data_IF_610627514749
#
_entry.id   IF_610627514749
#
_cell.length_a   1.000
_cell.length_b   1.000
_cell.length_c   1.000
_cell.angle_alpha   90.00
_cell.angle_beta   90.00
_cell.angle_gamma   90.00
#
_symmetry.space_group_name_H-M   'P 1'
#
loop_
_entity.id
_entity.type
_entity.pdbx_description
1 polymer ?
#
# COMPACT_ATOMS: atom_id res chain seq x y z
N UNK A 1 27.52 -23.89 -52.34
CA UNK A 1 27.15 -25.43 -51.08
C UNK A 1 25.44 -25.16 -51.89
N UNK A 2 25.67 -26.43 -52.84
CA UNK A 2 24.07 -26.48 -53.25
C UNK A 2 23.05 -27.52 -52.17
N UNK A 3 22.50 -26.61 -51.35
CA UNK A 3 20.77 -27.36 -50.94
C UNK A 3 20.18 -28.20 -51.73
N UNK A 4 20.22 -28.10 -52.94
CA UNK A 4 19.30 -29.00 -53.39
C UNK A 4 19.05 -30.58 -53.14
N UNK A 5 20.49 -31.37 -52.69
CA UNK A 5 21.22 -32.63 -52.67
C UNK A 5 20.72 -33.02 -51.50
N UNK A 6 20.10 -32.84 -50.32
CA UNK A 6 20.38 -33.14 -49.03
C UNK A 6 18.92 -33.83 -48.99
N UNK A 7 18.52 -34.79 -48.11
CA UNK A 7 17.45 -35.27 -47.90
C UNK A 7 16.47 -34.29 -46.80
N UNK A 8 14.99 -34.28 -46.88
CA UNK A 8 14.39 -33.32 -46.05
C UNK A 8 14.15 -33.93 -44.32
N UNK A 9 14.82 -35.12 -43.93
CA UNK A 9 15.45 -35.04 -42.63
C UNK A 9 16.54 -34.48 -42.77
N UNK A 10 17.72 -34.36 -43.32
CA UNK A 10 18.89 -33.55 -43.10
C UNK A 10 18.62 -32.08 -43.04
N UNK A 11 17.53 -31.73 -44.12
CA UNK A 11 16.94 -30.25 -43.50
C UNK A 11 16.27 -29.73 -42.42
N UNK A 12 15.43 -30.52 -41.82
CA UNK A 12 15.08 -30.44 -41.00
C UNK A 12 15.75 -30.55 -39.99
N UNK A 13 16.69 -31.32 -39.70
CA UNK A 13 18.10 -31.24 -38.65
C UNK A 13 18.75 -30.38 -38.87
N UNK A 14 19.08 -29.87 -39.82
CA UNK A 14 20.05 -28.56 -40.11
C UNK A 14 18.82 -27.18 -39.68
N UNK A 15 17.72 -27.00 -39.81
CA UNK A 15 16.58 -25.82 -39.29
C UNK A 15 16.19 -25.91 -37.81
N UNK A 16 16.61 -26.92 -36.94
CA UNK A 16 16.28 -27.59 -35.47
C UNK A 16 17.57 -26.96 -35.32
N UNK A 17 19.30 -27.31 -35.59
CA UNK A 17 19.97 -26.97 -34.68
C UNK A 17 20.92 -25.49 -35.75
N UNK A 18 20.24 -24.93 -36.48
CA UNK A 18 20.24 -23.62 -36.78
C UNK A 18 19.53 -22.75 -35.62
N UNK A 19 18.08 -23.10 -35.63
CA UNK A 19 17.10 -22.42 -35.28
C UNK A 19 17.40 -22.48 -33.59
N UNK A 20 17.70 -23.61 -33.14
CA UNK A 20 18.21 -23.70 -31.61
C UNK A 20 19.70 -22.72 -31.72
N UNK A 21 20.39 -22.67 -32.18
CA UNK A 21 21.42 -21.39 -32.32
C UNK A 21 21.37 -20.15 -32.37
N UNK A 22 19.97 -20.12 -32.74
CA UNK A 22 19.99 -18.56 -33.10
C UNK A 22 19.35 -18.21 -31.73
N UNK A 23 18.40 -19.31 -31.42
CA UNK A 23 17.98 -19.18 -30.03
C UNK A 23 18.82 -18.79 -28.89
N UNK A 24 19.75 -19.60 -28.63
CA UNK A 24 20.71 -19.27 -27.64
C UNK A 24 21.67 -18.37 -27.68
N UNK A 25 21.79 -17.68 -28.79
CA UNK A 25 22.53 -16.33 -29.06
C UNK A 25 21.82 -14.92 -28.86
N UNK A 26 20.42 -15.40 -29.17
CA UNK A 26 19.05 -14.08 -28.55
C UNK A 26 18.77 -14.29 -26.91
N UNK A 27 19.15 -15.70 -26.28
CA UNK A 27 19.45 -15.73 -24.74
C UNK A 27 20.21 -15.16 -24.66
N UNK A 28 21.44 -15.62 -24.99
CA UNK A 28 22.47 -14.75 -24.52
C UNK A 28 22.79 -13.18 -24.78
N UNK A 29 22.59 -12.79 -25.48
CA UNK A 29 22.61 -11.16 -25.86
C UNK A 29 21.45 -10.62 -24.99
N UNK A 30 20.32 -11.60 -24.67
CA UNK A 30 19.61 -10.93 -23.90
C UNK A 30 19.88 -10.88 -22.52
N UNK A 31 20.47 -12.00 -22.15
CA UNK A 31 20.99 -11.66 -20.64
C UNK A 31 22.25 -10.99 -20.30
N UNK A 32 23.24 -10.57 -21.24
CA UNK A 32 23.86 -9.49 -21.73
C UNK A 32 23.69 -8.02 -21.24
N UNK A 33 22.09 -7.93 -21.87
CA UNK A 33 21.46 -6.63 -22.05
C UNK A 33 20.63 -6.24 -21.17
N UNK A 34 20.80 -7.50 -19.81
CA UNK A 34 19.22 -7.16 -19.11
C UNK A 34 19.12 -5.97 -18.19
N UNK A 35 20.91 -5.56 -18.11
CA UNK A 35 20.86 -4.43 -16.83
C UNK A 35 20.52 -3.02 -17.88
N UNK A 36 21.14 -3.23 -19.58
CA UNK A 36 20.34 -2.02 -20.08
C UNK A 36 18.80 -1.99 -20.23
N UNK A 37 18.52 -3.08 -20.79
CA UNK A 37 17.11 -3.16 -20.81
C UNK A 37 16.37 -2.60 -19.37
N UNK A 38 16.65 -3.12 -18.18
CA UNK A 38 16.61 -2.61 -17.01
C UNK A 38 16.35 -1.01 -16.71
N UNK A 39 17.59 -0.41 -17.34
CA UNK A 39 17.84 1.15 -16.95
C UNK A 39 16.67 1.80 -18.24
N UNK A 40 16.81 1.01 -19.52
CA UNK A 40 15.83 2.05 -20.30
C UNK A 40 14.13 1.75 -19.45
N UNK A 41 13.90 0.58 -19.13
CA UNK A 41 12.80 0.40 -18.21
C UNK A 41 12.67 1.45 -16.75
N UNK A 42 13.71 1.69 -16.15
CA UNK A 42 13.45 2.50 -14.53
C UNK A 42 13.51 3.88 -15.76
N UNK A 43 14.02 4.71 -16.82
CA UNK A 43 14.19 5.64 -17.47
C UNK A 43 12.43 5.94 -17.82
N UNK A 44 11.92 4.73 -18.53
CA UNK A 44 10.56 5.10 -18.74
C UNK A 44 9.73 5.34 -17.69
N UNK A 45 9.65 4.40 -16.88
CA UNK A 45 8.57 4.62 -15.40
C UNK A 45 8.97 6.01 -14.75
N UNK A 46 10.15 6.65 -14.55
CA UNK A 46 10.28 7.98 -14.19
C UNK A 46 9.89 8.71 -15.14
N UNK A 47 9.77 9.06 -16.74
CA UNK A 47 9.22 9.68 -17.44
C UNK A 47 7.97 9.65 -17.29
N UNK A 48 7.40 8.66 -16.63
CA UNK A 48 5.52 8.68 -16.95
C UNK A 48 5.33 9.03 -15.55
N UNK A 49 6.24 9.21 -14.37
CA UNK A 49 6.21 8.87 -12.82
C UNK A 49 5.35 10.18 -12.82
N UNK A 50 5.11 11.10 -13.42
CA UNK A 50 3.78 12.16 -13.30
C UNK A 50 2.77 11.66 -13.13
N UNK A 51 2.21 11.08 -14.54
CA UNK A 51 1.06 10.76 -14.71
C UNK A 51 0.62 9.62 -13.93
N UNK A 52 1.19 8.48 -13.03
CA UNK A 52 1.19 7.47 -12.78
C UNK A 52 0.89 8.58 -11.44
N UNK A 53 1.28 9.75 -10.55
CA UNK A 53 0.58 10.36 -9.50
C UNK A 53 -0.85 11.04 -10.01
N UNK A 54 -0.31 11.61 -11.49
CA UNK A 54 -1.93 12.20 -11.79
C UNK A 54 -2.77 11.15 -11.65
N UNK A 55 -2.73 10.20 -12.46
CA UNK A 55 -3.50 9.52 -11.66
C UNK A 55 -4.10 8.71 -10.69
N UNK A 56 -3.16 8.55 -9.71
CA UNK A 56 -3.64 8.42 -7.99
C UNK A 56 -4.14 8.97 -7.53
N UNK A 57 -3.87 10.39 -7.79
CA UNK A 57 -4.59 11.72 -7.50
C UNK A 57 -5.71 11.91 -7.47
N UNK A 58 -6.07 11.82 -9.75
CA UNK A 58 -7.66 11.24 -10.17
C UNK A 58 -8.53 10.31 -9.16
N UNK A 59 -7.93 9.21 -8.87
CA UNK A 59 -8.53 8.57 -8.16
C UNK A 59 -8.92 8.84 -6.76
N UNK A 60 -8.02 9.55 -5.92
CA UNK A 60 -8.16 10.11 -4.65
C UNK A 60 -9.48 11.45 -4.44
N UNK A 61 -8.90 11.65 -5.55
CA UNK A 61 -9.80 13.25 -5.10
C UNK A 61 -11.37 12.94 -6.81
N UNK A 62 -11.67 11.57 -7.20
CA UNK A 62 -12.63 11.39 -7.65
C UNK A 62 -14.20 11.56 -6.94
N UNK A 63 -13.79 10.65 -5.70
CA UNK A 63 -15.13 10.66 -4.72
C UNK A 63 -15.49 11.86 -4.33
N UNK A 64 -14.56 12.47 -3.85
CA UNK A 64 -14.69 13.93 -3.23
C UNK A 64 -15.18 14.81 -4.36
N UNK A 65 -15.30 14.84 -5.82
CA UNK A 65 -15.72 15.57 -7.15
C UNK A 65 -17.31 15.15 -7.32
N UNK A 66 -17.38 13.65 -7.05
CA UNK A 66 -18.65 13.72 -7.51
C UNK A 66 -19.38 13.56 -6.38
N UNK A 67 -18.97 13.68 -5.15
CA UNK A 67 -19.85 13.96 -3.56
C UNK A 67 -19.78 15.43 -3.78
N UNK A 68 -19.45 16.25 -4.35
CA UNK A 68 -19.96 18.00 -4.59
C UNK A 68 -20.65 18.12 -5.54
N UNK A 69 -20.80 17.66 -6.88
CA UNK A 69 -20.80 17.25 -8.29
C UNK A 69 -22.56 16.77 -8.15
N UNK A 70 -22.71 15.62 -7.39
CA UNK A 70 -23.82 14.87 -7.27
C UNK A 70 -25.26 15.09 -6.19
N UNK A 71 -24.21 15.19 -4.75
CA UNK A 71 -24.96 15.76 -3.66
C UNK A 71 -25.05 16.94 -3.56
N UNK A 72 -24.14 17.31 -3.22
CA UNK A 72 -24.08 19.31 -2.94
C UNK A 72 -24.57 20.24 -4.17
N UNK A 73 -24.18 19.90 -5.18
CA UNK A 73 -24.71 20.99 -6.43
C UNK A 73 -26.30 20.09 -7.10
N UNK A 74 -26.11 19.03 -6.65
CA UNK A 74 -27.67 18.55 -7.23
C UNK A 74 -28.53 19.62 -7.78
N UNK A 75 -29.47 20.44 -6.65
CA UNK A 75 -30.49 21.22 -6.60
C UNK A 75 -30.00 22.18 -7.14
N UNK A 76 -29.12 22.93 -7.70
CA UNK A 76 -28.79 23.95 -7.92
C UNK A 76 -29.21 24.42 -9.92
N UNK A 77 -29.26 25.59 -10.17
CA UNK A 77 -29.59 25.67 -11.20
C UNK A 77 -28.42 25.79 -11.91
N UNK A 78 -27.47 26.00 -11.92
CA UNK A 78 -26.27 25.98 -12.49
C UNK A 78 -25.79 24.99 -13.66
N UNK A 79 -25.44 25.22 -14.93
CA UNK A 79 -25.04 24.71 -15.75
C UNK A 79 -23.81 23.39 -15.37
N UNK A 80 -24.38 22.28 -15.88
CA UNK A 80 -23.65 20.74 -15.87
C UNK A 80 -22.17 20.84 -16.05
N UNK A 81 -21.57 22.12 -16.78
CA UNK A 81 -20.21 21.78 -16.90
C UNK A 81 -19.59 22.65 -16.09
N UNK A 82 -20.52 24.07 -14.84
CA UNK A 82 -19.77 24.78 -13.95
C UNK A 82 -19.97 24.23 -12.84
N UNK A 83 -21.13 23.02 -12.45
CA UNK A 83 -20.80 22.35 -11.69
C UNK A 83 -20.15 21.54 -11.20
N UNK A 84 -19.20 20.99 -12.69
CA UNK A 84 -18.00 19.99 -12.88
C UNK A 84 -17.07 20.91 -12.30
N UNK A 85 -16.86 22.63 -12.99
CA UNK A 85 -15.65 22.81 -12.62
C UNK A 85 -15.80 23.07 -11.31
N UNK A 86 -16.53 23.76 -10.51
CA UNK A 86 -16.63 23.86 -8.82
C UNK A 86 -16.14 22.65 -8.05
N UNK A 87 -16.65 21.53 -8.39
CA UNK A 87 -16.78 20.35 -7.78
C UNK A 87 -15.03 19.65 -7.78
N UNK A 88 -14.60 20.00 -9.16
CA UNK A 88 -12.96 19.81 -9.08
C UNK A 88 -12.27 20.77 -8.43
N UNK A 89 -12.38 21.92 -8.28
CA UNK A 89 -11.48 23.01 -7.78
C UNK A 89 -11.76 22.39 -6.14
N UNK A 90 -13.19 22.28 -5.75
CA UNK A 90 -13.53 21.76 -4.33
C UNK A 90 -13.10 20.87 -3.96
N UNK A 91 -12.76 19.61 -4.44
CA UNK A 91 -11.78 18.24 -4.37
C UNK A 91 -10.65 18.69 -4.10
N UNK A 92 -10.27 19.50 -4.96
CA UNK A 92 -8.42 19.98 -4.98
C UNK A 92 -7.87 20.90 -3.88
N UNK A 93 -8.85 22.20 -3.34
CA UNK A 93 -8.72 22.62 -2.47
C UNK A 93 -8.82 21.65 -1.21
N UNK A 94 -9.75 20.76 -0.81
CA UNK A 94 -9.51 19.88 -0.39
C UNK A 94 -8.79 18.44 -0.08
N UNK A 95 -8.20 18.19 -1.04
CA UNK A 95 -7.14 17.55 -1.27
C UNK A 95 -5.71 18.50 -0.91
N UNK A 96 -5.76 19.51 -1.46
CA UNK A 96 -4.53 20.47 -0.69
C UNK A 96 -4.09 20.56 0.91
N UNK A 97 -5.95 21.00 1.31
CA UNK A 97 -5.93 21.05 2.60
C UNK A 97 -5.19 19.65 3.51
N UNK A 98 -5.61 19.02 3.39
CA UNK A 98 -4.94 17.14 3.75
C UNK A 98 -3.77 17.41 3.66
N UNK A 99 -3.08 17.52 2.72
CA UNK A 99 -1.92 17.49 2.42
C UNK A 99 -1.00 18.27 3.25
N UNK A 100 -1.08 19.38 3.26
CA UNK A 100 -0.85 20.82 4.19
C UNK A 100 -0.70 20.60 5.62
N UNK A 101 -2.33 20.05 5.78
CA UNK A 101 -2.64 19.70 7.60
C UNK A 101 -1.32 18.32 7.56
N UNK A 102 -0.94 17.49 6.89
CA UNK A 102 -0.10 16.17 6.79
C UNK A 102 1.21 16.94 7.13
N UNK A 103 1.69 17.79 6.34
CA UNK A 103 3.22 17.95 6.39
C UNK A 103 3.09 19.22 7.19
N UNK A 104 2.60 20.06 7.44
CA UNK A 104 2.52 21.46 7.80
C UNK A 104 2.82 20.67 9.86
N UNK A 105 1.27 20.00 10.28
CA UNK A 105 1.53 19.96 11.49
C UNK A 105 1.75 18.55 12.04
N UNK A 106 1.21 17.08 10.69
CA UNK A 106 1.79 16.07 11.58
C UNK A 106 3.30 15.43 11.74
N UNK A 107 3.36 16.13 10.76
CA UNK A 107 4.77 15.69 10.19
C UNK A 107 5.90 16.13 11.39
N UNK A 108 6.07 17.57 11.30
CA UNK A 108 6.87 18.52 12.92
C UNK A 108 6.46 17.36 13.85
N UNK A 109 4.96 17.48 14.29
CA UNK A 109 4.67 17.00 15.57
C UNK A 109 5.03 15.07 15.92
N UNK A 110 5.16 14.36 14.79
CA UNK A 110 6.03 13.26 14.83
C UNK A 110 7.55 13.60 15.32
N UNK A 111 8.17 14.07 14.36
CA UNK A 111 9.64 14.48 14.80
C UNK A 111 10.04 14.83 15.99
N UNK A 112 9.01 15.74 16.83
CA UNK A 112 8.99 16.34 17.87
C UNK A 112 8.47 14.83 18.82
N UNK A 113 7.93 13.82 18.71
CA UNK A 113 7.42 12.89 19.58
C UNK A 113 8.84 11.54 19.70
N UNK A 114 9.32 11.81 18.38
CA UNK A 114 10.09 10.56 17.95
C UNK A 114 11.84 11.06 18.69
N UNK A 115 12.04 12.33 18.46
CA UNK A 115 13.40 12.99 19.41
C UNK A 115 12.92 13.13 20.53
N UNK A 116 11.53 13.66 21.35
CA UNK A 116 11.68 13.23 22.42
C UNK A 116 11.82 12.07 23.20
N UNK A 117 11.33 10.59 22.38
CA UNK A 117 11.80 9.50 22.74
C UNK A 117 13.18 9.11 22.61
N UNK A 118 13.63 9.11 21.63
CA UNK A 118 15.20 9.03 21.22
C UNK A 118 15.99 9.82 22.41
N UNK A 119 15.66 10.84 22.70
CA UNK A 119 16.51 11.62 24.27
C UNK A 119 16.12 11.16 25.37
N UNK A 120 14.94 10.73 25.72
CA UNK A 120 14.36 10.10 27.23
C UNK A 120 14.89 8.43 27.37
N UNK A 121 15.24 7.60 25.97
CA UNK A 121 15.64 6.52 26.01
C UNK A 121 16.97 5.87 27.23
N UNK A 122 17.99 6.98 27.33
CA UNK A 122 19.01 6.58 28.06
C UNK A 122 18.22 6.85 29.78
N UNK A 123 17.39 7.48 29.79
CA UNK A 123 16.68 7.61 31.28
C UNK A 123 15.79 6.63 31.45
N UNK A 124 15.20 5.77 30.45
CA UNK A 124 14.31 4.99 30.85
C UNK A 124 15.12 3.73 30.83
N UNK A 125 16.07 3.09 30.26
CA UNK A 125 17.39 2.07 30.51
C UNK A 125 17.63 2.14 32.12
N UNK A 126 18.32 3.41 32.38
CA UNK A 126 18.49 3.88 34.18
C UNK A 126 17.28 3.06 34.59
N UNK A 127 16.11 3.47 34.37
CA UNK A 127 14.82 3.27 35.31
C UNK A 127 14.71 1.68 35.70
N UNK A 128 14.63 1.17 34.25
CA UNK A 128 14.65 0.07 34.36
C UNK A 128 15.82 -0.86 34.93
N UNK A 129 16.99 -0.59 34.64
CA UNK A 129 17.83 -1.02 35.50
C UNK A 129 18.24 -1.19 37.17
N UNK A 130 17.46 -0.01 37.37
CA UNK A 130 17.61 0.11 38.78
C UNK A 130 16.29 -0.16 39.41
N UNK A 131 15.27 -0.85 38.53
CA UNK A 131 14.21 -1.96 38.91
C UNK A 131 14.49 -3.46 39.37
N UNK A 132 15.42 -3.57 37.72
CA UNK A 132 16.61 -5.27 37.87
C UNK A 132 17.52 -5.14 38.67
N UNK A 133 18.01 -3.59 39.43
CA UNK A 133 18.81 -4.21 40.59
C UNK A 133 18.27 -4.43 42.33
N UNK A 134 16.88 -4.50 42.27
CA UNK A 134 16.15 -4.77 43.40
C UNK A 134 15.57 -6.24 43.29
N UNK A 135 15.42 -6.48 42.04
CA UNK A 135 15.45 -8.08 41.32
C UNK A 135 16.87 -8.87 42.15
N UNK A 136 17.87 -8.44 41.84
CA UNK A 136 19.02 -9.23 41.99
C UNK A 136 19.65 -9.99 43.54
N UNK A 137 18.91 -9.41 44.24
CA UNK A 137 18.96 -9.47 46.10
C UNK A 137 18.10 -10.86 45.53
N UNK A 138 17.13 -11.35 44.57
CA UNK A 138 16.48 -12.77 44.64
C UNK A 138 17.21 -13.98 43.55
N UNK A 139 17.47 -13.20 42.17
CA UNK A 139 18.04 -14.16 41.41
C UNK A 139 19.15 -13.29 40.65
N UNK A 140 20.54 -13.43 41.52
CA UNK A 140 21.59 -12.37 40.30
C UNK A 140 21.58 -12.88 38.95
N UNK A 141 21.23 -14.01 38.53
CA UNK A 141 21.51 -14.72 36.80
C UNK A 141 20.40 -14.24 36.37
N UNK A 142 19.03 -13.98 36.62
CA UNK A 142 17.51 -13.40 35.97
C UNK A 142 18.22 -11.68 35.89
N UNK A 143 19.17 -11.28 36.80
CA UNK A 143 18.85 -9.87 37.12
C UNK A 143 20.24 -9.76 35.88
N UNK A 144 21.52 -10.27 35.69
CA UNK A 144 22.15 -10.19 34.75
C UNK A 144 21.50 -9.98 33.32
N UNK A 145 20.73 -11.03 33.37
CA UNK A 145 20.50 -10.93 31.68
C UNK A 145 19.67 -10.65 31.59
N UNK A 146 18.54 -10.09 32.24
CA UNK A 146 17.99 -8.57 31.83
C UNK A 146 18.56 -7.47 32.26
N UNK A 147 19.42 -7.51 32.49
CA UNK A 147 20.28 -6.26 32.66
C UNK A 147 21.00 -6.09 31.56
N UNK A 148 21.53 -6.99 30.96
CA UNK A 148 22.13 -6.59 29.40
C UNK A 148 21.30 -6.59 28.10
N UNK A 149 20.05 -7.69 28.60
CA UNK A 149 19.13 -6.97 27.47
C UNK A 149 18.36 -5.80 27.41
N UNK A 150 18.51 -5.33 28.06
CA UNK A 150 17.92 -3.81 28.49
C UNK A 150 18.98 -2.92 27.99
N UNK A 151 20.14 -2.88 28.49
CA UNK A 151 21.37 -2.06 28.03
C UNK A 151 21.54 -2.50 26.39
N UNK A 152 21.88 -3.61 26.33
CA UNK A 152 22.03 -3.68 24.27
C UNK A 152 21.00 -3.90 23.75
N UNK A 153 19.71 -3.19 24.34
CA UNK A 153 18.12 -3.33 23.33
C UNK A 153 17.84 -2.18 23.23
N UNK A 154 18.36 -1.13 23.91
CA UNK A 154 18.57 0.46 24.48
C UNK A 154 19.07 0.94 23.59
N UNK A 155 20.42 0.45 23.54
CA UNK A 155 21.75 0.56 22.57
C UNK A 155 21.43 0.35 21.56
N UNK A 156 21.11 -0.76 21.27
CA UNK A 156 20.63 -0.96 19.56
C UNK A 156 19.46 -0.42 19.45
N UNK A 157 18.25 -0.03 19.87
CA UNK A 157 17.27 1.00 19.42
C UNK A 157 17.63 2.32 19.21
N UNK A 158 18.75 2.69 20.69
CA UNK A 158 19.13 4.47 19.91
C UNK A 158 20.09 4.32 18.90
N UNK A 159 21.21 3.48 18.59
CA UNK A 159 21.99 3.54 17.50
C UNK A 159 20.96 3.54 16.00
N UNK A 160 19.55 2.57 16.08
CA UNK A 160 18.89 2.39 14.93
C UNK A 160 18.02 3.73 14.89
N UNK A 161 17.69 4.38 15.85
CA UNK A 161 17.00 5.58 15.64
C UNK A 161 18.12 7.01 15.03
N UNK A 162 19.35 6.55 15.52
CA UNK A 162 20.35 8.15 15.54
C UNK A 162 21.78 7.60 14.72
N UNK A 163 21.48 6.43 14.19
CA UNK A 163 22.94 6.01 13.14
C UNK A 163 22.74 6.88 12.26
N UNK A 164 23.50 7.02 11.27
CA UNK A 164 23.89 7.65 9.61
C UNK A 164 22.81 7.04 8.59
N UNK A 165 22.85 5.75 9.22
CA UNK A 165 21.32 4.71 8.51
C UNK A 165 20.08 4.36 9.54
N UNK A 166 20.05 5.03 10.25
CA UNK A 166 19.28 4.91 11.30
C UNK A 166 17.92 5.88 10.83
N UNK A 167 16.66 5.32 11.68
CA UNK A 167 14.94 5.69 10.94
C UNK A 167 14.95 7.08 11.46
N UNK A 168 15.85 7.86 12.43
CA UNK A 168 15.28 9.87 11.82
C UNK A 168 16.49 10.04 10.58
N UNK A 169 17.51 9.32 10.15
CA UNK A 169 17.97 9.86 9.00
C UNK A 169 17.64 9.38 7.54
N UNK A 170 16.93 7.93 7.83
CA UNK A 170 16.04 7.82 6.54
C UNK A 170 14.78 8.48 6.48
N UNK A 171 14.19 8.96 7.91
CA UNK A 171 12.84 9.62 7.50
C UNK A 171 13.22 11.35 7.36
N UNK A 172 14.35 11.90 7.67
CA UNK A 172 14.84 13.43 6.93
C UNK A 172 15.19 13.16 5.62
N UNK A 173 15.58 12.19 5.17
CA UNK A 173 16.00 12.07 4.04
C UNK A 173 14.56 11.88 2.86
N UNK A 174 14.12 10.45 3.35
CA UNK A 174 12.36 10.63 3.34
C UNK A 174 11.83 11.66 2.93
N UNK A 175 11.82 13.04 3.70
CA UNK A 175 11.30 14.28 3.52
C UNK A 175 12.09 15.31 2.99
N UNK A 176 13.43 15.40 2.61
CA UNK A 176 13.93 15.52 1.26
C UNK A 176 13.54 15.58 -0.17
N UNK A 177 13.48 14.18 0.48
CA UNK A 177 13.21 13.45 -1.60
C UNK A 177 11.88 14.04 -1.87
N UNK A 178 10.82 14.15 -0.48
CA UNK A 178 9.71 14.58 -0.93
C UNK A 178 9.87 15.86 -1.36
N UNK A 179 10.39 16.62 -0.89
CA UNK A 179 10.39 18.20 -1.33
C UNK A 179 11.04 18.19 -2.97
N UNK A 180 12.33 17.40 -3.31
CA UNK A 180 12.68 17.25 -4.65
C UNK A 180 11.49 16.60 -5.60
N UNK A 181 10.79 15.80 -4.75
CA UNK A 181 9.48 15.33 -5.72
C UNK A 181 8.38 15.94 -5.79
N UNK A 182 8.26 17.58 -5.31
CA UNK A 182 7.07 18.59 -5.60
C UNK A 182 7.15 18.81 -6.49
N UNK A 183 7.75 19.14 -7.70
CA UNK A 183 7.63 19.19 -8.87
C UNK A 183 7.20 17.92 -9.41
N UNK A 184 7.27 17.04 -9.08
CA UNK A 184 6.57 15.79 -9.68
C UNK A 184 4.67 15.74 -8.90
N UNK A 185 4.86 16.14 -8.13
CA UNK A 185 3.62 15.92 -7.40
C UNK A 185 2.91 17.43 -8.02
N UNK A 186 3.09 18.38 -8.10
CA UNK A 186 2.38 19.55 -8.93
C UNK A 186 2.06 18.64 -10.24
N UNK A 187 3.09 18.22 -11.18
CA UNK A 187 2.58 17.98 -12.51
C UNK A 187 1.76 17.00 -12.31
N UNK A 188 1.60 16.18 -11.22
CA UNK A 188 0.69 15.40 -10.99
C UNK A 188 -0.50 15.77 -10.53
N UNK A 189 -0.78 16.90 -10.39
CA UNK A 189 -1.92 17.57 -9.36
C UNK A 189 -2.11 18.08 -10.96
N UNK A 190 -1.90 18.80 -11.76
CA UNK A 190 -1.76 19.31 -12.71
C UNK A 190 -2.69 17.92 -13.79
N UNK A 191 -2.09 17.30 -14.27
CA UNK A 191 -2.82 15.92 -14.89
C UNK A 191 -4.34 15.34 -14.52
N UNK A 192 -4.13 14.90 -12.75
CA UNK A 192 -5.33 15.02 -12.13
C UNK A 192 -6.18 15.98 -12.48
N UNK A 193 -6.16 17.23 -12.17
CA UNK A 193 -7.23 17.83 -12.69
C UNK A 193 -7.78 18.32 -13.71
N UNK A 194 -6.59 18.06 -15.26
CA UNK A 194 -7.51 17.81 -16.79
C UNK A 194 -7.87 16.35 -16.42
N UNK A 195 -7.54 15.23 -15.65
CA UNK A 195 -8.58 14.09 -15.74
C UNK A 195 -9.88 13.93 -15.02
N UNK A 196 -9.87 14.83 -13.92
CA UNK A 196 -11.02 14.97 -13.39
C UNK A 196 -11.96 16.50 -14.65
N UNK A 197 -11.86 16.78 -14.86
CA UNK A 197 -12.51 17.82 -15.83
C UNK A 197 -12.82 16.83 -16.79
N UNK A 198 -12.10 16.46 -17.85
CA UNK A 198 -12.45 15.85 -18.93
C UNK A 198 -12.07 14.06 -18.90
N UNK A 199 -12.71 13.56 -17.68
CA UNK A 199 -13.34 12.58 -17.21
C UNK A 199 -13.86 11.65 -18.47
N UNK A 200 -14.97 12.28 -19.15
CA UNK A 200 -15.95 11.67 -19.66
C UNK A 200 -15.42 11.56 -21.39
N UNK A 201 -14.35 12.40 -21.52
CA UNK A 201 -13.85 12.87 -22.95
C UNK A 201 -12.82 11.17 -22.82
N UNK A 202 -11.58 11.19 -21.64
CA UNK A 202 -10.83 10.37 -22.26
C UNK A 202 -11.37 8.87 -21.80
N UNK A 203 -12.50 9.16 -21.33
CA UNK A 203 -13.80 7.05 -21.44
C UNK A 203 -13.47 6.82 -22.67
N UNK A 204 -14.81 7.94 -23.53
CA UNK A 204 -14.70 7.59 -24.47
C UNK A 204 -13.77 7.52 -25.92
N UNK A 205 -12.44 8.51 -25.70
CA UNK A 205 -11.21 7.90 -26.69
C UNK A 205 -10.81 6.81 -26.39
N UNK A 206 -10.84 5.91 -24.84
CA UNK A 206 -10.35 4.94 -24.68
C UNK A 206 -11.25 3.86 -24.91
N UNK A 207 -12.33 4.21 -25.03
CA UNK A 207 -13.63 3.25 -26.03
C UNK A 207 -13.17 3.20 -27.37
N UNK A 208 -13.39 4.44 -28.16
CA UNK A 208 -13.13 4.45 -29.30
C UNK A 208 -12.01 3.76 -29.88
N UNK A 209 -10.94 3.87 -29.16
CA UNK A 209 -9.18 3.09 -29.39
C UNK A 209 -9.45 1.53 -28.99
N UNK A 210 -10.33 1.09 -28.35
CA UNK A 210 -10.77 -0.21 -27.84
C UNK A 210 -11.37 -0.82 -29.40
N UNK A 211 -12.51 -0.34 -29.58
CA UNK A 211 -13.19 -1.33 -30.17
C UNK A 211 -12.95 -0.59 -32.07
N UNK A 212 -11.94 0.43 -32.20
CA UNK A 212 -11.64 0.56 -33.22
C UNK A 212 -10.37 -0.59 -33.51
N UNK A 213 -9.46 -0.94 -32.94
CA UNK A 213 -8.37 -1.83 -32.78
C UNK A 213 -8.97 -3.23 -32.71
N UNK A 214 -9.27 -3.69 -31.90
CA UNK A 214 -10.10 -4.98 -31.30
C UNK A 214 -11.32 -5.33 -31.97
N UNK A 215 -11.44 -7.02 -31.66
CA UNK A 215 -12.84 -7.20 -32.36
C UNK A 215 -13.50 -7.01 -30.86
N UNK A 216 -15.21 -6.97 -31.03
CA UNK A 216 -15.99 -6.33 -30.60
C UNK A 216 -15.84 -7.20 -29.20
N UNK A 217 -16.16 -8.43 -29.26
CA UNK A 217 -15.57 -9.30 -27.80
C UNK A 217 -15.19 -9.01 -27.18
N UNK A 218 -13.47 -8.94 -27.55
CA UNK A 218 -12.35 -8.39 -26.98
C UNK A 218 -12.62 -7.34 -26.42
N UNK A 219 -13.09 -6.39 -27.06
CA UNK A 219 -13.15 -4.87 -26.57
C UNK A 219 -14.39 -4.84 -25.42
N UNK A 220 -15.26 -5.93 -25.39
CA UNK A 220 -15.87 -5.81 -24.08
C UNK A 220 -15.80 -6.63 -23.27
N UNK A 221 -14.77 -7.27 -23.19
CA UNK A 221 -13.90 -8.52 -22.41
C UNK A 221 -13.08 -7.40 -21.40
N UNK A 222 -12.17 -6.00 -22.03
CA UNK A 222 -11.18 -5.77 -21.73
C UNK A 222 -12.16 -4.63 -20.89
N UNK A 223 -13.21 -3.93 -21.60
CA UNK A 223 -14.12 -2.60 -20.65
C UNK A 223 -14.52 -3.49 -19.69
N UNK A 224 -14.91 -4.56 -19.20
CA UNK A 224 -15.39 -5.32 -18.16
C UNK A 224 -14.49 -5.29 -17.09
N UNK A 225 -13.22 -5.96 -17.69
CA UNK A 225 -11.42 -6.14 -16.83
C UNK A 225 -11.69 -4.73 -16.26
N UNK A 226 -11.09 -3.95 -17.01
CA UNK A 226 -11.07 -2.24 -16.52
C UNK A 226 -12.11 -1.68 -15.39
N UNK A 227 -13.37 -1.84 -15.71
CA UNK A 227 -14.53 -1.63 -14.59
C UNK A 227 -14.56 -2.40 -13.66
N UNK A 228 -13.92 -3.81 -13.76
CA UNK A 228 -14.23 -4.77 -12.27
C UNK A 228 -12.86 -4.33 -11.86
N UNK A 229 -11.85 -3.95 -12.09
CA UNK A 229 -10.58 -3.71 -11.18
C UNK A 229 -10.64 -2.05 -11.01
N UNK A 230 -11.57 -1.25 -11.48
CA UNK A 230 -11.61 0.38 -10.94
C UNK A 230 -12.32 -0.07 -9.66
N UNK A 231 -13.75 -0.84 -9.76
CA UNK A 231 -14.67 -1.09 -8.46
C UNK A 231 -13.67 -1.45 -7.52
N UNK A 232 -13.05 -2.70 -7.71
CA UNK A 232 -12.41 -3.33 -6.62
C UNK A 232 -11.04 -2.52 -5.77
N UNK A 233 -10.37 -1.85 -6.57
CA UNK A 233 -9.58 -0.85 -6.47
C UNK A 233 -10.17 -0.09 -5.66
N UNK A 234 -11.03 0.97 -5.74
CA UNK A 234 -11.49 1.70 -5.10
C UNK A 234 -12.07 1.87 -3.58
N UNK A 235 -13.32 -0.04 -3.99
CA UNK A 235 -14.23 -0.15 -2.73
C UNK A 235 -12.61 -0.62 -1.81
N UNK A 236 -11.56 -1.10 -2.07
CA UNK A 236 -10.39 -1.97 -0.99
C UNK A 236 -9.66 -0.55 -0.92
N UNK A 237 -8.60 0.18 -1.18
CA UNK A 237 -8.50 1.52 -0.91
C UNK A 237 -8.84 2.44 -0.50
N UNK A 238 -9.98 2.67 -0.38
CA UNK A 238 -11.01 3.53 0.18
C UNK A 238 -11.37 3.23 1.28
N UNK A 239 -12.24 2.22 1.38
CA UNK A 239 -12.77 1.35 2.63
C UNK A 239 -11.38 1.19 3.55
N UNK A 240 -9.94 0.74 3.46
CA UNK A 240 -8.73 0.65 3.93
C UNK A 240 -8.45 1.68 4.15
N UNK A 241 -8.33 2.98 3.56
CA UNK A 241 -8.21 4.09 3.98
C UNK A 241 -9.02 4.49 5.31
N UNK A 242 -10.30 4.63 4.92
CA UNK A 242 -11.36 5.43 6.27
C UNK A 242 -11.11 3.86 7.35
N UNK A 243 -11.05 3.03 7.07
CA UNK A 243 -10.76 2.14 8.25
C UNK A 243 -9.46 2.25 8.89
N UNK A 244 -8.60 2.45 8.10
CA UNK A 244 -7.41 3.32 9.33
C UNK A 244 -7.19 4.41 9.82
N UNK A 245 -7.73 5.15 9.04
CA UNK A 245 -8.60 6.38 9.84
C UNK A 245 -8.87 6.25 10.94
N UNK A 246 -10.14 5.56 11.16
CA UNK A 246 -11.36 5.31 12.57
C UNK A 246 -10.03 4.71 13.21
N UNK A 247 -9.17 3.53 13.00
CA UNK A 247 -8.74 2.87 14.06
C UNK A 247 -7.45 3.86 14.30
N UNK A 248 -6.84 4.38 13.24
CA UNK A 248 -5.86 5.95 14.31
C UNK A 248 -6.41 6.79 15.36
N UNK A 249 -7.43 7.31 14.78
CA UNK A 249 -7.70 7.95 15.63
C UNK A 249 -8.68 7.53 16.93
N UNK A 250 -9.14 6.55 16.81
CA UNK A 250 -9.91 5.57 18.52
C UNK A 250 -8.38 5.64 19.65
N UNK A 251 -7.14 5.00 18.44
CA UNK A 251 -5.71 4.63 19.01
C UNK A 251 -5.49 5.72 19.79
N UNK A 252 -5.66 7.19 19.37
CA UNK A 252 -5.14 8.17 19.34
C UNK A 252 -6.12 8.96 20.69
N UNK A 253 -7.37 9.26 20.60
CA UNK A 253 -8.05 9.10 22.01
C UNK A 253 -8.16 7.68 22.94
N UNK A 254 -7.31 6.88 22.61
CA UNK A 254 -7.64 5.85 24.02
C UNK A 254 -6.15 6.30 24.56
N UNK A 255 -5.68 6.31 23.91
CA UNK A 255 -3.68 6.52 24.58
C UNK A 255 -3.97 7.69 25.20
N UNK A 256 -4.62 9.03 25.16
CA UNK A 256 -4.88 9.99 25.58
C UNK A 256 -5.66 9.93 27.14
N UNK A 257 -6.82 9.11 27.05
CA UNK A 257 -7.42 9.05 28.07
C UNK A 257 -6.56 8.06 29.06
N UNK A 258 -5.97 6.69 28.69
CA UNK A 258 -5.61 5.83 28.90
C UNK A 258 -3.70 6.26 29.52
N UNK A 259 -3.41 7.76 29.67
CA UNK A 259 -1.86 8.53 29.68
C UNK A 259 -1.17 7.37 29.41
N UNK A 260 -1.16 6.87 27.87
CA UNK A 260 0.27 6.48 27.54
C UNK A 260 0.63 7.42 26.51
N UNK A 261 2.45 7.39 26.94
CA UNK A 261 3.49 8.08 25.89
C UNK A 261 3.62 8.37 24.83
N UNK A 262 3.41 9.30 23.76
CA UNK A 262 3.92 9.11 22.72
C UNK A 262 1.87 9.29 21.70
N UNK A 263 1.56 9.15 22.54
CA UNK A 263 -0.40 9.05 21.67
C UNK A 263 -0.41 9.58 20.15
N UNK A 264 0.00 10.35 19.77
CA UNK A 264 0.13 10.75 18.25
C UNK A 264 1.10 9.59 17.32
N UNK A 265 2.13 9.60 17.65
CA UNK A 265 3.11 8.46 17.18
C UNK A 265 2.56 6.95 17.28
N UNK A 266 1.89 6.64 18.40
CA UNK A 266 1.45 5.36 18.84
C UNK A 266 -0.28 5.43 17.81
N UNK A 267 -0.56 6.42 17.55
CA UNK A 267 -1.56 6.45 16.71
C UNK A 267 -1.92 6.61 15.27
N UNK A 268 -0.39 7.06 14.54
CA UNK A 268 0.18 7.06 13.06
C UNK A 268 0.73 6.00 13.12
N UNK A 269 1.57 5.25 13.76
CA UNK A 269 1.98 3.98 13.26
C UNK A 269 1.16 3.11 13.17
N UNK A 270 -0.22 2.54 13.98
CA UNK A 270 -0.91 1.93 14.37
C UNK A 270 -1.89 2.13 13.09
N UNK A 271 -2.51 3.57 13.15
CA UNK A 271 -3.26 3.82 11.82
C UNK A 271 -2.64 3.37 10.32
N UNK A 272 -1.19 4.10 10.39
CA UNK A 272 -0.89 3.72 8.92
C UNK A 272 -0.46 2.19 8.44
N UNK A 273 0.18 1.16 10.03
CA UNK A 273 0.02 0.04 9.35
C UNK A 273 -0.69 -0.95 9.05
N UNK A 274 -2.05 -0.47 9.99
CA UNK A 274 -3.90 -1.21 9.61
C UNK A 274 -4.35 -0.77 8.23
N UNK A 275 -3.30 -0.42 7.49
CA UNK A 275 -3.38 -0.20 6.05
C UNK A 275 -3.47 -1.63 5.12
N UNK A 276 -2.51 -2.59 5.73
CA UNK A 276 -2.01 -3.88 5.71
C UNK A 276 -3.08 -4.75 6.26
N UNK A 277 -3.69 -5.39 5.17
CA UNK A 277 -4.71 -6.69 6.10
C UNK A 277 -3.92 -7.49 6.70
N UNK A 278 -4.87 -7.85 7.38
CA UNK A 278 -4.26 -9.29 8.48
C UNK A 278 -3.09 -8.45 9.63
N UNK A 279 -1.89 -8.23 8.29
CA UNK A 279 -0.74 -8.56 9.28
C UNK A 279 -0.33 -6.70 10.34
N UNK A 280 -0.90 -5.83 9.42
CA UNK A 280 -0.79 -3.98 9.84
C UNK A 280 -0.96 -4.03 11.40
N UNK A 281 -1.88 -4.48 12.07
CA UNK A 281 -2.30 -4.82 13.62
C UNK A 281 -1.01 -5.14 14.12
N UNK A 282 -0.32 -6.40 13.71
CA UNK A 282 1.09 -7.08 14.29
C UNK A 282 2.33 -6.16 14.00
N UNK A 283 2.18 -5.70 13.08
CA UNK A 283 3.59 -4.34 12.75
C UNK A 283 3.78 -3.65 13.26
N UNK A 284 2.56 -2.72 13.59
CA UNK A 284 2.43 -2.00 14.09
C UNK A 284 2.44 -2.20 15.76
N UNK A 285 1.54 -2.61 16.17
CA UNK A 285 1.54 -3.12 17.84
C UNK A 285 3.15 -3.57 18.56
N UNK A 286 3.25 -4.41 17.97
CA UNK A 286 4.51 -5.31 18.21
C UNK A 286 5.52 -4.67 18.61
N UNK A 287 6.30 -3.73 18.21
CA UNK A 287 7.16 -2.76 17.91
C UNK A 287 7.10 -1.91 19.16
N UNK A 288 5.96 -1.39 19.53
CA UNK A 288 4.80 -0.28 20.15
C UNK A 288 4.64 -0.68 21.34
N UNK A 289 4.65 -1.86 21.91
CA UNK A 289 4.55 -2.81 23.17
C UNK A 289 5.85 -2.84 23.45
N UNK A 290 6.93 -3.51 22.89
CA UNK A 290 7.98 -3.38 23.13
C UNK A 290 9.16 -2.10 23.83
N UNK A 291 8.41 -1.18 22.64
CA UNK A 291 9.25 0.30 23.38
C UNK A 291 8.45 1.06 24.41
N UNK A 292 7.20 0.49 24.84
CA UNK A 292 6.50 0.80 25.87
C UNK A 292 7.03 0.16 27.28
N UNK A 293 7.21 -0.78 26.72
CA UNK A 293 7.83 -1.92 27.91
C UNK A 293 9.34 -1.58 28.60
N UNK A 294 9.78 -0.82 27.68
CA UNK A 294 11.15 -0.17 28.06
C UNK A 294 10.87 1.33 28.95
N UNK A 295 10.02 1.67 28.83
CA UNK A 295 9.46 2.88 29.16
C UNK A 295 8.76 2.79 30.66
N UNK A 296 7.13 1.74 30.31
CA UNK A 296 6.83 1.56 31.42
C UNK A 296 6.28 0.34 30.95
N UNK A 297 6.42 -0.64 32.07
CA UNK A 297 5.77 -1.92 31.58
C UNK A 297 4.39 -2.26 31.98
N UNK A 298 3.71 -1.52 32.75
CA UNK A 298 2.60 -1.33 33.09
C UNK A 298 1.52 -0.55 32.13
N UNK A 299 2.55 0.33 31.57
CA UNK A 299 1.62 1.23 30.45
C UNK A 299 1.66 0.54 29.02
N UNK A 300 2.77 -0.46 28.89
CA UNK A 300 3.09 -1.53 28.19
C UNK A 300 1.58 -2.69 27.87
N UNK A 301 1.42 -3.01 29.28
CA UNK A 301 0.07 -3.97 29.74
C UNK A 301 -0.83 -3.42 29.59
N UNK A 302 -1.33 -2.19 29.92
CA UNK A 302 -2.24 -1.77 29.06
C UNK A 302 -2.82 -1.27 27.26
N UNK A 303 -1.67 -0.82 26.88
CA UNK A 303 -1.14 -0.80 25.70
C UNK A 303 -2.04 -2.10 24.76
N UNK A 304 -1.04 -2.83 25.18
CA UNK A 304 -1.33 -4.93 25.29
C UNK A 304 -2.85 -4.78 25.02
N UNK A 305 -3.61 -4.78 25.76
CA UNK A 305 -4.93 -5.29 26.10
C UNK A 305 -5.82 -4.69 25.52
N UNK A 306 -5.24 -3.07 25.51
CA UNK A 306 -6.04 -2.12 24.13
C UNK A 306 -6.10 -2.57 22.87
N UNK A 307 -4.83 -2.66 22.95
CA UNK A 307 -4.75 -3.10 21.20
C UNK A 307 -5.34 -4.26 20.60
N UNK A 308 -5.62 -5.39 21.57
CA UNK A 308 -6.30 -6.80 21.35
C UNK A 308 -8.08 -6.15 21.07
N UNK A 309 -8.23 -5.36 22.18
CA UNK A 309 -9.68 -4.96 22.11
C UNK A 309 -9.62 -4.21 20.43
N UNK A 310 -8.55 -3.40 20.57
CA UNK A 310 -9.23 -2.70 19.39
C UNK A 310 -9.23 -3.22 17.81
N UNK A 311 -8.05 -4.51 18.05
CA UNK A 311 -8.52 -5.30 16.56
C UNK A 311 -9.44 -6.26 16.88
N UNK A 312 -10.48 -6.60 18.22
CA UNK A 312 -11.19 -7.40 18.26
C UNK A 312 -12.68 -6.65 17.61
N UNK A 313 -12.61 -5.53 17.81
CA UNK A 313 -13.73 -4.79 17.12
C UNK A 313 -13.85 -4.23 15.79
N UNK A 314 -12.27 -4.00 15.16
CA UNK A 314 -12.23 -3.72 13.92
C UNK A 314 -12.51 -5.10 13.02
N UNK A 315 -12.07 -6.18 13.64
CA UNK A 315 -11.85 -7.13 12.86
C UNK A 315 -13.41 -7.51 12.97
N UNK A 316 -14.34 -7.46 13.74
CA UNK A 316 -15.88 -7.60 13.71
C UNK A 316 -16.46 -7.03 13.73
N UNK A 317 -16.51 -5.79 13.19
CA UNK A 317 -17.28 -4.78 13.20
C UNK A 317 -16.94 -3.36 12.36
N UNK A 318 -15.80 -2.74 12.54
CA UNK A 318 -15.57 -1.97 11.58
C UNK A 318 -15.32 -2.34 10.73
N UNK A 319 -14.69 -3.59 10.41
CA UNK A 319 -13.95 -3.77 9.19
C UNK A 319 -15.07 -4.31 7.86
N UNK A 320 -15.75 -5.03 8.76
CA UNK A 320 -17.09 -5.60 7.92
C UNK A 320 -18.30 -4.56 7.34
N UNK A 321 -18.32 -3.98 8.23
CA UNK A 321 -19.20 -1.96 8.11
C UNK A 321 -18.49 -1.29 6.82
N UNK A 322 -17.06 -1.41 6.79
CA UNK A 322 -15.98 -0.68 5.77
C UNK A 322 -16.30 -1.26 4.45
N UNK A 323 -15.69 -2.03 4.68
CA UNK A 323 -15.43 -3.01 3.51
C UNK A 323 -16.29 -4.09 2.56
N UNK A 324 -17.47 -4.08 3.39
CA UNK A 324 -18.19 -4.54 3.17
C UNK A 324 -18.66 -5.62 2.23
N UNK A 325 -17.41 -6.62 2.28
CA UNK A 325 -17.46 -7.98 1.22
C UNK A 325 -16.73 -7.44 0.03
N UNK A 326 -15.94 -6.25 0.12
CA UNK A 326 -15.31 -5.30 -1.09
C UNK A 326 -14.17 -6.14 -1.71
N UNK A 327 -13.64 -7.18 -1.42
CA UNK A 327 -12.43 -8.36 -1.88
C UNK A 327 -13.01 -9.11 -2.21
N UNK A 328 -14.48 -9.61 -1.94
CA UNK A 328 -14.98 -11.37 -2.12
C UNK A 328 -14.01 -12.24 -1.88
N UNK A 329 -12.81 -12.24 -1.38
CA UNK A 329 -11.90 -13.17 -1.14
C UNK A 329 -12.01 -13.93 0.07
N UNK A 330 -12.03 -15.12 -0.31
CA UNK A 330 -11.69 -16.26 1.06
C UNK A 330 -9.98 -15.60 1.77
N UNK A 331 -10.25 -15.77 3.10
CA UNK A 331 -8.70 -15.41 3.86
C UNK A 331 -7.55 -16.18 3.39
N UNK A 332 -7.92 -17.06 2.94
CA UNK A 332 -6.45 -18.12 2.70
C UNK A 332 -5.99 -17.19 1.13
N UNK A 333 -6.92 -16.90 0.39
CA UNK A 333 -6.63 -15.88 -1.11
C UNK A 333 -5.88 -14.55 -0.77
N UNK A 334 -6.99 -14.10 0.28
CA UNK A 334 -5.90 -13.05 1.01
C UNK A 334 -4.58 -12.61 2.00
N UNK A 335 -4.42 -14.18 2.22
CA UNK A 335 -3.27 -14.03 2.70
C UNK A 335 -2.16 -14.37 1.88
N UNK A 336 -2.81 -15.00 0.57
CA UNK A 336 -1.27 -15.55 -0.31
C UNK A 336 -1.34 -14.47 -0.83
N UNK A 337 -2.42 -13.53 -1.57
CA UNK A 337 -2.03 -12.41 -1.92
C UNK A 337 -0.84 -11.48 -1.19
N UNK A 338 -0.89 -11.03 -0.08
CA UNK A 338 -0.09 -10.18 0.75
C UNK A 338 1.15 -10.61 0.89
N UNK A 339 1.13 -11.98 0.96
CA UNK A 339 2.89 -12.76 1.02
C UNK A 339 3.07 -12.87 -0.37
N UNK A 340 2.71 -13.02 -1.39
CA UNK A 340 3.02 -13.01 -2.92
C UNK A 340 3.13 -11.58 -3.49
N UNK A 341 2.41 -10.54 -2.72
CA UNK A 341 2.77 -9.20 -3.10
C UNK A 341 3.46 -8.71 -2.54
N UNK A 342 4.10 -8.82 -1.10
CA UNK A 342 5.00 -8.32 0.00
C UNK A 342 6.44 -9.07 -1.08
N UNK A 343 6.45 -10.17 -1.19
CA UNK A 343 7.65 -10.80 -1.44
C UNK A 343 8.13 -10.10 -3.33
N UNK A 344 7.27 -9.46 -3.99
CA UNK A 344 7.60 -9.06 -5.36
C UNK A 344 7.73 -7.55 -5.04
N UNK A 345 7.15 -6.93 -4.47
CA UNK A 345 6.76 -4.91 -4.48
C UNK A 345 7.01 -4.71 -2.57
N UNK A 346 7.38 -5.47 -1.63
CA UNK A 346 7.45 -4.87 -0.47
C UNK A 346 6.01 -4.83 0.33
N UNK A 347 6.20 -3.13 0.88
CA UNK A 347 4.95 -2.73 1.95
C UNK A 347 3.82 -2.48 0.72
N UNK A 348 4.27 -2.06 -0.18
CA UNK A 348 3.60 -1.30 -1.03
C UNK A 348 2.63 -2.75 -2.01
N UNK A 349 3.37 -3.78 -2.62
CA UNK A 349 2.68 -5.04 -3.47
C UNK A 349 2.05 -5.83 -1.69
N UNK A 350 2.25 -5.77 -0.88
CA UNK A 350 1.01 -6.61 0.39
C UNK A 350 0.19 -5.40 0.60
N UNK A 351 -0.40 -4.37 0.42
CA UNK A 351 -1.45 -3.48 0.31
C UNK A 351 -1.98 -3.74 -1.01
N UNK A 352 -1.00 -3.32 -2.47
CA UNK A 352 -1.49 -3.62 -3.67
C UNK A 352 -1.97 -4.84 -4.17
N UNK A 353 -1.25 -6.03 -3.64
CA UNK A 353 -1.46 -7.89 -4.10
C UNK A 353 -2.77 -7.58 -3.69
N UNK A 354 -3.47 -7.81 -2.33
CA UNK A 354 -5.14 -8.08 -2.91
C UNK A 354 -6.18 -7.46 -3.41
N UNK A 355 -6.06 -6.08 -4.01
CA UNK A 355 -7.74 -5.74 -4.88
C UNK A 355 -6.60 -6.44 -6.35
N UNK A 356 -5.61 -6.67 -6.68
CA UNK A 356 -5.14 -7.51 -7.74
C UNK A 356 -5.59 -8.95 -7.87
N UNK A 357 -5.20 -9.87 -6.37
CA UNK A 357 -5.28 -11.17 -6.50
C UNK A 357 -7.30 -10.72 -6.69
N UNK A 358 -7.73 -10.42 -6.19
CA UNK A 358 -9.34 -10.30 -5.98
C UNK A 358 -9.99 -10.31 -7.16
N UNK A 359 -9.41 -9.51 -7.85
CA UNK A 359 -10.15 -9.34 -9.42
C UNK A 359 -9.07 -10.35 -10.49
N UNK A 360 -8.23 -11.12 -9.72
CA UNK A 360 -7.70 -12.19 -11.08
C UNK A 360 -8.50 -13.54 -10.36
N UNK A 361 -9.06 -13.29 -9.36
CA UNK A 361 -9.45 -14.32 -8.43
C UNK A 361 -11.16 -14.38 -9.14
N UNK A 362 -12.25 -13.17 -9.21
CA UNK A 362 -13.09 -12.94 -9.92
C UNK A 362 -13.06 -12.88 -11.28
N UNK A 363 -12.34 -12.57 -12.06
CA UNK A 363 -12.43 -13.24 -13.64
C UNK A 363 -12.18 -15.05 -13.33
N UNK A 364 -11.48 -15.27 -12.92
CA UNK A 364 -11.12 -16.87 -13.04
C UNK A 364 -12.87 -17.55 -12.54
N UNK A 365 -13.16 -17.08 -11.47
CA UNK A 365 -14.39 -17.42 -11.48
C UNK A 365 -15.59 -17.79 -11.94
N UNK A 366 -15.92 -16.36 -12.66
CA UNK A 366 -16.77 -15.65 -13.64
C UNK A 366 -16.35 -16.84 -14.95
N UNK A 367 -15.35 -16.96 -15.23
CA UNK A 367 -14.80 -17.79 -16.55
C UNK A 367 -15.23 -19.24 -16.13
N UNK A 368 -14.81 -19.72 -14.93
CA UNK A 368 -15.24 -21.36 -14.52
C UNK A 368 -16.41 -21.80 -14.45
N UNK A 369 -17.24 -20.36 -13.91
CA UNK A 369 -18.89 -21.02 -14.11
C UNK A 369 -19.46 -21.01 -15.20
N UNK A 370 -19.18 -19.75 -16.22
CA UNK A 370 -19.46 -20.02 -17.35
C UNK A 370 -19.27 -21.52 -18.35
N UNK A 371 -17.57 -21.86 -18.20
CA UNK A 371 -17.33 -23.06 -18.56
C UNK A 371 -18.43 -24.33 -18.02
N UNK A 372 -18.51 -24.26 -16.80
CA UNK A 372 -19.51 -25.15 -16.50
C UNK A 372 -20.74 -24.91 -17.12
N UNK A 373 -21.28 -24.01 -16.83
CA UNK A 373 -23.03 -23.87 -17.59
C UNK A 373 -22.86 -24.31 -18.82
N UNK A 374 -21.91 -24.05 -19.18
CA UNK A 374 -21.95 -23.94 -21.12
C UNK A 374 -21.50 -26.18 -21.07
N UNK A 375 -20.86 -26.45 -20.31
CA UNK A 375 -20.96 -28.00 -20.21
C UNK A 375 -21.77 -28.80 -19.50
N UNK A 376 -22.74 -27.91 -19.07
CA UNK A 376 -23.99 -28.52 -18.00
C UNK A 376 -23.33 -29.93 -17.05
N UNK A 377 -22.38 -29.22 -16.64
CA UNK A 377 -21.52 -29.63 -15.66
C UNK A 377 -22.49 -28.83 -13.95
N UNK A 378 -22.70 -29.94 -12.96
CA UNK A 378 -23.36 -29.00 -11.74
C UNK A 378 -21.79 -29.95 -10.82
N UNK A 379 -21.51 -28.61 -9.91
CA UNK A 379 -20.21 -29.51 -9.19
C UNK A 379 -21.11 -29.77 -7.78
N UNK A 380 -21.53 -28.95 -7.44
CA UNK A 380 -22.41 -29.00 -6.08
C UNK A 380 -23.09 -30.69 -5.82
N UNK A 381 -23.12 -31.54 -6.56
CA UNK A 381 -23.37 -32.94 -6.84
C UNK A 381 -22.33 -33.82 -6.58
N UNK A 382 -21.23 -33.51 -6.60
CA UNK A 382 -19.64 -34.28 -6.98
C UNK A 382 -19.00 -33.89 -5.91
#
# INVERSE_FOLDING_TARGET
>A
MDFKHLSDETKEKIFIFTASGVLIVLFAVLINHIAAIGNILSMVIRAISPFIYGLLFTFIMLPLRKLVENDILKNTKLENKTKRIIAVIAAMVVFLLVLATFFVVLIPQLFDSIKTFVDSIGGYVRTIQGMIARLDAYDEKLAGFLGDMVTNGGKALSDWLTGAQGGMSQILNYSLNVARGILNVLIGMIISMYLLFDEEKFKKQIKMVMFGYLNEKTAADLLHLMRLTKNTFNRFIFGKFIDSLIIGFICYFSCLILQIPYPLLIAFVVGITNMIPVFGPFIGAVPLIFILLIINPLKSLEFAVFILVLQQIDGNIIGPKILGGAVGLPTLWVMFAIIAGGALFGIVGMFIGVPVFSVIYELTEERVHNNLKAKEIDVSTK
#
